data_IF_836550133910
#
_entry.id   IF_836550133910
#
_cell.length_a   1.000
_cell.length_b   1.000
_cell.length_c   1.000
_cell.angle_alpha   90.00
_cell.angle_beta   90.00
_cell.angle_gamma   90.00
#
_symmetry.space_group_name_H-M   'P 1'
#
loop_
_entity.id
_entity.type
_entity.pdbx_description
1 polymer ?
#
# COMPACT_ATOMS: atom_id res chain seq x y z
N UNK A 1 4.18 -33.89 4.03
CA UNK A 1 3.63 -32.72 3.66
C UNK A 1 2.43 -32.45 3.65
N UNK A 2 2.06 -31.47 4.71
CA UNK A 2 0.43 -31.26 4.84
C UNK A 2 -0.10 -31.21 2.95
N UNK A 3 -1.63 -31.29 3.56
CA UNK A 3 -2.61 -31.14 2.00
C UNK A 3 -2.55 -29.62 2.17
N UNK A 4 -1.96 -28.71 1.40
CA UNK A 4 -2.05 -27.58 1.03
C UNK A 4 -3.42 -27.20 1.07
N UNK A 5 -4.15 -26.51 1.61
CA UNK A 5 -5.80 -26.10 1.65
C UNK A 5 -6.03 -24.85 0.97
N UNK A 6 -6.44 -24.89 -0.30
CA UNK A 6 -6.61 -24.22 -1.13
C UNK A 6 -7.29 -22.79 -1.03
N UNK A 7 -7.83 -22.79 0.03
CA UNK A 7 -8.90 -21.63 0.27
C UNK A 7 -8.04 -20.54 0.98
N UNK A 8 -6.83 -20.72 1.57
CA UNK A 8 -5.83 -20.17 2.08
C UNK A 8 -4.84 -19.39 1.14
N UNK A 9 -4.64 -18.10 0.69
CA UNK A 9 -3.96 -17.15 -0.07
C UNK A 9 -2.37 -17.90 -0.19
N UNK A 10 -1.66 -18.01 -1.56
CA UNK A 10 -0.42 -18.49 -1.70
C UNK A 10 0.86 -17.72 -0.74
N UNK A 11 0.67 -16.68 -0.84
CA UNK A 11 1.36 -15.76 -0.04
C UNK A 11 1.14 -15.92 1.48
N UNK A 12 0.13 -16.74 2.06
CA UNK A 12 -0.05 -17.14 3.25
C UNK A 12 0.50 -18.13 3.67
N UNK A 13 0.65 -19.16 2.87
CA UNK A 13 1.48 -20.26 2.83
C UNK A 13 2.74 -20.55 2.07
N UNK A 14 3.82 -19.46 2.42
CA UNK A 14 5.16 -20.23 2.28
C UNK A 14 5.88 -20.83 2.70
N UNK A 15 5.44 -22.30 1.95
CA UNK A 15 6.17 -23.73 2.39
C UNK A 15 7.19 -23.42 3.23
N UNK A 16 8.34 -22.31 2.59
CA UNK A 16 9.46 -22.11 3.10
C UNK A 16 8.98 -20.94 3.19
N UNK A 17 9.18 -20.51 4.54
CA UNK A 17 9.35 -19.21 4.94
C UNK A 17 10.10 -18.59 4.07
N UNK A 18 10.83 -17.76 3.12
CA UNK A 18 12.25 -16.76 2.97
C UNK A 18 12.04 -16.19 3.70
N UNK A 19 13.11 -16.19 4.77
CA UNK A 19 13.69 -15.00 5.45
C UNK A 19 12.98 -13.26 4.53
N UNK A 20 11.68 -13.33 4.79
CA UNK A 20 11.10 -12.00 3.65
C UNK A 20 10.73 -11.47 5.16
N UNK A 21 11.82 -11.02 5.91
CA UNK A 21 11.89 -10.23 7.01
C UNK A 21 11.80 -8.82 6.09
N UNK A 22 10.41 -7.73 7.02
CA UNK A 22 10.86 -6.53 6.55
C UNK A 22 11.50 -5.83 7.29
N UNK A 23 12.88 -5.32 6.41
CA UNK A 23 13.87 -4.12 7.69
C UNK A 23 13.14 -2.63 7.76
N UNK A 24 12.58 -2.45 8.78
CA UNK A 24 12.33 -1.06 9.45
C UNK A 24 13.10 -0.76 9.35
N UNK A 25 13.61 1.05 8.87
CA UNK A 25 14.43 1.54 9.28
C UNK A 25 14.24 1.93 10.94
N UNK A 26 15.70 1.65 11.52
CA UNK A 26 15.54 2.21 12.80
C UNK A 26 15.24 3.80 13.12
N UNK A 27 15.30 4.58 12.46
CA UNK A 27 14.65 5.98 12.46
C UNK A 27 13.36 6.36 12.28
N UNK A 28 12.56 4.63 11.69
CA UNK A 28 11.36 5.17 11.56
C UNK A 28 10.60 4.25 12.90
N UNK A 29 10.86 3.62 13.74
CA UNK A 29 10.88 3.11 14.79
C UNK A 29 11.30 3.83 16.06
N UNK A 30 11.64 5.18 16.12
CA UNK A 30 12.53 6.39 17.05
C UNK A 30 11.76 7.27 16.59
N UNK A 31 11.04 7.22 15.53
CA UNK A 31 10.41 8.17 15.01
C UNK A 31 8.73 9.06 16.03
N UNK A 32 9.10 9.98 16.62
CA UNK A 32 7.56 10.55 17.54
C UNK A 32 6.40 10.43 16.96
N UNK A 33 6.77 10.84 15.91
CA UNK A 33 5.36 10.70 14.40
C UNK A 33 4.77 9.15 14.27
N UNK A 34 5.89 8.53 14.15
CA UNK A 34 5.62 6.69 14.19
C UNK A 34 4.64 6.69 15.95
N UNK A 35 5.59 6.57 16.78
CA UNK A 35 5.44 6.34 17.65
C UNK A 35 4.08 6.87 18.13
N UNK A 36 3.57 7.85 17.58
CA UNK A 36 2.15 8.91 17.68
C UNK A 36 0.77 8.20 17.35
N UNK A 37 1.17 6.66 16.33
CA UNK A 37 0.73 5.88 16.02
C UNK A 37 -0.11 5.04 16.96
N UNK A 38 -1.44 4.33 16.96
CA UNK A 38 -1.96 3.15 17.24
C UNK A 38 -0.84 1.99 17.21
N UNK A 39 -1.03 1.16 18.17
CA UNK A 39 -0.18 -0.34 17.87
C UNK A 39 -0.78 -0.99 16.54
N UNK A 40 -2.14 -0.96 16.67
CA UNK A 40 -2.67 -1.22 14.89
C UNK A 40 -2.19 -0.79 14.19
N UNK A 41 -2.11 0.96 14.40
CA UNK A 41 -1.62 1.68 13.20
C UNK A 41 -0.21 1.48 12.47
N UNK A 42 0.50 1.12 13.10
CA UNK A 42 1.85 0.76 13.04
C UNK A 42 2.18 -0.32 12.52
N UNK A 43 1.50 -1.54 13.11
CA UNK A 43 1.34 -2.71 12.41
C UNK A 43 0.47 -3.25 11.44
N UNK A 44 -0.37 -2.11 10.71
CA UNK A 44 -1.10 -2.10 9.47
C UNK A 44 -0.09 -1.22 8.76
N UNK A 45 0.50 -0.04 8.76
CA UNK A 45 2.07 0.51 8.13
C UNK A 45 3.05 -0.58 7.57
N UNK A 46 3.50 -1.73 8.57
CA UNK A 46 4.14 -2.61 7.97
C UNK A 46 3.87 -3.81 7.80
N UNK A 47 2.45 -4.36 7.74
CA UNK A 47 1.37 -4.76 6.58
C UNK A 47 1.27 -4.46 5.34
N UNK A 48 0.97 -2.95 4.84
CA UNK A 48 1.13 -2.75 3.59
C UNK A 48 2.36 -2.45 3.27
N UNK A 49 3.37 -1.72 3.53
CA UNK A 49 4.96 -2.25 3.32
C UNK A 49 5.60 -3.79 2.88
N UNK A 50 5.06 -4.80 3.57
CA UNK A 50 5.19 -6.19 3.38
C UNK A 50 4.58 -6.37 2.00
N UNK A 51 3.06 -6.02 1.55
CA UNK A 51 1.95 -6.54 1.23
C UNK A 51 2.81 -5.88 -0.18
N UNK A 52 3.32 -4.64 -0.44
CA UNK A 52 3.18 -4.16 -2.34
C UNK A 52 4.04 -4.78 -2.81
N UNK A 53 5.28 -5.18 -2.66
CA UNK A 53 5.80 -6.32 -3.42
C UNK A 53 5.46 -7.27 -3.51
N UNK A 54 4.42 -8.12 -3.21
CA UNK A 54 3.77 -9.23 -3.37
C UNK A 54 3.23 -9.56 -4.76
N UNK A 55 3.43 -10.61 -5.41
CA UNK A 55 2.48 -10.27 -7.23
C UNK A 55 1.52 -10.66 -7.27
N UNK A 56 0.92 -10.46 -6.34
CA UNK A 56 -1.14 -10.46 -5.75
C UNK A 56 -1.11 -9.20 -5.98
N UNK A 57 -0.63 -8.13 -5.24
CA UNK A 57 -0.52 -6.61 -5.02
C UNK A 57 -0.45 -6.17 -6.06
N UNK A 58 0.91 -6.46 -7.09
CA UNK A 58 1.09 -5.51 -7.88
C UNK A 58 0.23 -5.85 -9.26
N UNK A 59 -0.23 -6.88 -9.24
CA UNK A 59 -1.29 -7.75 -10.48
C UNK A 59 -1.92 -6.57 -10.36
N UNK A 60 -2.84 -6.69 -8.92
CA UNK A 60 -4.10 -5.75 -8.56
C UNK A 60 -3.68 -4.04 -8.96
N UNK A 61 -2.57 -3.69 -8.64
CA UNK A 61 -2.03 -1.95 -8.43
C UNK A 61 -2.08 -1.73 -10.52
N UNK A 62 -1.46 -3.03 -11.01
CA UNK A 62 -1.45 -2.27 -12.16
C UNK A 62 -2.70 -2.60 -13.40
N UNK A 63 -3.62 -3.47 -12.70
CA UNK A 63 -5.20 -3.24 -13.54
C UNK A 63 -5.55 -1.86 -12.94
N UNK A 64 -5.80 -2.07 -11.57
CA UNK A 64 -5.99 -0.70 -10.92
C UNK A 64 -6.05 0.82 -11.92
N UNK A 65 -4.14 0.26 -11.85
CA UNK A 65 -3.78 1.69 -12.43
C UNK A 65 -4.14 2.14 -14.35
N UNK A 66 -4.47 0.73 -15.44
CA UNK A 66 -4.66 0.73 -16.33
C UNK A 66 -6.27 1.32 -16.74
N UNK A 67 -7.46 1.03 -15.63
CA UNK A 67 -8.65 1.80 -15.33
C UNK A 67 -8.44 3.20 -15.13
N UNK A 68 -7.33 3.29 -14.11
CA UNK A 68 -7.69 4.96 -13.72
C UNK A 68 -6.81 5.41 -14.89
N UNK A 69 -5.99 5.17 -15.82
CA UNK A 69 -5.38 5.97 -16.97
C UNK A 69 -6.17 6.23 -17.44
N UNK A 70 -7.32 5.06 -18.42
CA UNK A 70 -8.45 5.62 -19.39
C UNK A 70 -9.54 5.86 -18.48
N UNK A 71 -10.10 6.14 -17.44
CA UNK A 71 -10.63 6.82 -17.15
C UNK A 71 -10.87 8.61 -16.94
N UNK A 72 -9.34 8.72 -16.40
CA UNK A 72 -8.95 10.06 -16.44
C UNK A 72 -7.81 10.66 -17.32
N UNK A 73 -8.00 10.02 -18.50
CA UNK A 73 -6.67 10.04 -19.64
C UNK A 73 -5.30 10.64 -19.04
N UNK A 74 -4.84 9.85 -18.25
CA UNK A 74 -3.31 10.10 -17.73
C UNK A 74 -2.38 9.90 -18.79
N UNK A 75 -2.33 10.33 -19.70
CA UNK A 75 -1.65 9.67 -20.83
C UNK A 75 -0.44 8.37 -20.62
N UNK A 76 -0.78 7.65 -19.48
CA UNK A 76 0.49 7.15 -19.33
C UNK A 76 0.52 5.83 -20.07
N UNK A 77 1.56 5.67 -20.84
CA UNK A 77 1.83 4.11 -21.92
C UNK A 77 1.62 2.42 -21.00
N UNK A 78 1.05 1.92 -21.62
CA UNK A 78 1.16 0.37 -21.14
C UNK A 78 2.68 0.56 -19.96
N UNK A 79 3.54 0.19 -21.07
CA UNK A 79 5.03 0.23 -20.20
C UNK A 79 5.21 1.41 -18.75
N UNK A 80 4.76 2.79 -18.77
CA UNK A 80 4.85 3.51 -17.75
C UNK A 80 3.85 2.48 -16.56
N UNK A 81 2.56 2.52 -17.13
CA UNK A 81 1.60 1.56 -16.04
C UNK A 81 3.01 0.60 -15.17
N UNK A 82 3.11 -0.30 -16.34
CA UNK A 82 3.85 -1.74 -15.45
C UNK A 82 5.40 -1.34 -14.68
N UNK A 83 5.94 -0.11 -14.80
CA UNK A 83 6.82 0.43 -14.40
C UNK A 83 5.94 1.05 -12.69
N UNK A 84 5.30 1.56 -12.70
CA UNK A 84 4.54 1.85 -11.74
C UNK A 84 4.11 1.39 -10.92
N UNK A 85 3.52 -0.08 -11.32
CA UNK A 85 2.88 -1.15 -9.98
C UNK A 85 3.79 -2.09 -9.89
N UNK A 86 5.34 -1.68 -10.71
CA UNK A 86 6.47 -2.37 -10.00
C UNK A 86 7.47 -2.15 -9.47
N UNK A 87 8.44 -2.41 -8.71
CA UNK A 87 9.56 -2.08 -7.94
C UNK A 87 10.47 -1.96 -9.34
N UNK A 88 10.64 -0.77 -10.26
CA UNK A 88 11.73 -0.77 -11.06
C UNK A 88 12.96 -0.18 -10.36
N UNK A 89 14.13 -0.71 -10.50
CA UNK A 89 15.33 -0.29 -9.96
C UNK A 89 16.27 0.80 -10.47
N UNK A 90 15.43 0.97 -11.81
CA UNK A 90 16.01 1.42 -13.20
C UNK A 90 15.87 3.32 -13.13
N UNK A 91 14.71 3.30 -12.64
CA UNK A 91 13.24 4.91 -12.71
C UNK A 91 13.95 5.27 -11.17
N UNK A 92 14.57 6.19 -10.81
CA UNK A 92 14.79 7.36 -10.27
C UNK A 92 13.68 7.38 -9.23
N UNK A 93 12.43 7.65 -9.82
CA UNK A 93 10.81 7.77 -8.93
C UNK A 93 10.21 6.37 -8.75
N UNK A 94 10.78 5.98 -7.58
CA UNK A 94 9.80 4.84 -6.98
C UNK A 94 8.78 5.68 -6.22
N UNK A 95 7.95 6.04 -6.89
CA UNK A 95 6.39 6.13 -6.18
C UNK A 95 5.60 5.49 -5.40
N UNK A 96 5.87 4.96 -5.62
CA UNK A 96 5.78 3.26 -3.69
C UNK A 96 4.15 3.45 -4.34
N UNK A 97 3.87 3.63 -4.96
CA UNK A 97 1.79 3.01 -5.09
C UNK A 97 1.62 1.97 -4.61
N UNK A 98 0.70 1.70 -4.35
CA UNK A 98 -0.49 0.32 -3.03
C UNK A 98 -1.68 0.86 -3.70
N UNK A 99 -2.15 -0.75 -4.24
CA UNK A 99 -3.64 -1.04 -3.47
C UNK A 99 -3.80 -1.52 -2.56
N UNK A 100 -4.78 -1.55 -1.36
CA UNK A 100 -5.39 -2.73 -0.38
C UNK A 100 -6.62 -2.68 -0.33
N UNK A 101 -7.34 -3.38 -0.89
CA UNK A 101 -8.57 -4.44 -0.95
C UNK A 101 -8.79 -5.22 -0.18
N UNK A 102 -10.13 -5.54 -0.05
CA UNK A 102 -10.46 -6.66 0.47
C UNK A 102 -9.82 -7.72 0.81
N UNK A 103 -9.51 -7.99 -0.56
CA UNK A 103 -8.74 -9.16 -0.74
C UNK A 103 -6.95 -9.46 -0.12
N UNK A 104 -7.12 -8.33 0.20
CA UNK A 104 -5.62 -8.42 0.86
C UNK A 104 -5.44 -8.63 2.53
N UNK A 105 -6.50 -7.68 3.00
CA UNK A 105 -6.89 -7.33 4.89
C UNK A 105 -7.68 -8.42 5.60
N UNK A 106 -8.74 -8.75 4.87
CA UNK A 106 -9.37 -9.87 5.04
C UNK A 106 -8.66 -11.03 5.46
N UNK A 107 -7.67 -11.93 4.62
CA UNK A 107 -7.03 -13.08 5.80
C UNK A 107 -6.37 -13.08 6.73
N UNK A 108 -6.20 -11.42 7.29
CA UNK A 108 -5.33 -11.20 8.54
C UNK A 108 -6.61 -10.83 9.61
N UNK A 109 -7.77 -11.14 8.94
CA UNK A 109 -8.55 -11.12 9.76
C UNK A 109 -9.36 -9.14 10.45
N UNK A 110 -8.99 -8.84 9.43
CA UNK A 110 -9.10 -7.25 9.48
C UNK A 110 -10.83 -6.99 8.96
N UNK A 111 -11.59 -6.00 9.58
CA UNK A 111 -12.57 -5.76 8.90
C UNK A 111 -12.33 -4.39 8.04
N UNK A 112 -13.28 -4.06 7.40
CA UNK A 112 -13.23 -2.79 6.30
C UNK A 112 -13.37 -1.58 7.08
N UNK A 113 -14.64 -1.48 8.51
CA UNK A 113 -14.40 0.04 8.92
C UNK A 113 -13.14 -0.03 9.72
N UNK A 114 -12.39 -0.70 10.52
CA UNK A 114 -11.66 -1.16 11.13
C UNK A 114 -10.44 -0.66 10.39
N UNK A 115 -10.24 -1.37 9.19
CA UNK A 115 -9.59 -0.96 7.82
C UNK A 115 -9.33 0.67 7.58
N UNK A 116 -10.29 0.80 7.11
CA UNK A 116 -10.62 2.75 6.74
C UNK A 116 -10.32 3.11 7.99
N UNK A 117 -10.24 3.48 9.19
CA UNK A 117 -9.74 3.99 10.39
C UNK A 117 -8.34 3.79 10.27
N UNK A 118 -7.20 2.80 10.10
CA UNK A 118 -5.93 2.29 10.10
C UNK A 118 -5.52 3.31 9.12
N UNK A 119 -6.41 3.27 8.05
CA UNK A 119 -5.75 4.33 7.07
C UNK A 119 -5.88 5.70 6.36
N UNK A 120 -6.88 6.33 7.69
CA UNK A 120 -7.15 7.85 7.85
C UNK A 120 -6.05 8.15 8.96
N UNK A 121 -5.71 7.33 9.69
CA UNK A 121 -4.72 7.69 11.10
C UNK A 121 -3.34 7.49 9.88
N UNK A 122 -2.70 6.74 9.13
CA UNK A 122 -1.61 6.72 8.71
C UNK A 122 -1.95 7.48 7.33
N UNK A 123 -3.04 8.41 6.99
CA UNK A 123 -2.81 10.10 6.17
C UNK A 123 -2.87 10.96 7.20
N UNK A 124 -3.67 10.87 8.30
CA UNK A 124 -3.58 11.95 9.20
C UNK A 124 -1.33 12.48 9.65
N UNK A 125 -1.35 11.57 9.80
CA UNK A 125 -0.39 11.13 10.30
C UNK A 125 1.08 11.41 8.82
N UNK A 126 0.48 11.36 7.47
CA UNK A 126 1.55 11.80 6.73
C UNK A 126 2.66 10.07 5.97
N UNK A 127 1.80 9.51 6.66
CA UNK A 127 2.88 8.10 6.10
C UNK A 127 2.27 7.41 5.47
N UNK A 128 1.37 7.65 4.34
CA UNK A 128 0.63 7.30 3.08
C UNK A 128 -0.36 8.49 2.67
N UNK A 129 -0.64 8.75 1.45
CA UNK A 129 -1.74 9.75 0.86
C UNK A 129 -2.50 9.13 -0.63
N UNK A 130 -3.27 9.35 -0.45
CA UNK A 130 -4.56 8.70 -1.85
C UNK A 130 -3.84 9.51 -2.88
N UNK A 131 -3.42 8.74 -4.28
CA UNK A 131 -3.13 8.72 -5.23
C UNK A 131 -4.26 9.05 -6.39
N UNK A 132 -5.05 7.83 -6.58
CA UNK A 132 -5.92 7.90 -6.92
C UNK A 132 -7.49 7.59 -6.53
N UNK A 133 -8.59 7.83 -7.06
CA UNK A 133 -9.73 7.35 -6.28
C UNK A 133 -9.87 8.68 -5.03
N UNK A 134 -10.77 8.17 -3.95
CA UNK A 134 -11.93 8.57 -3.14
C UNK A 134 -12.45 10.18 -3.04
N UNK A 135 -12.69 10.84 -2.17
CA UNK A 135 -13.23 12.12 -2.09
C UNK A 135 -11.81 13.14 -2.48
N UNK A 136 -12.06 13.95 -3.69
CA UNK A 136 -10.65 14.83 -4.63
C UNK A 136 -10.57 15.13 -5.92
N UNK A 137 -9.50 15.71 -6.00
CA UNK A 137 -8.96 16.20 -7.65
C UNK A 137 -8.65 15.03 -8.76
N UNK A 138 -8.67 13.97 -8.18
CA UNK A 138 -8.60 12.72 -9.43
C UNK A 138 -9.25 11.94 -8.66
N UNK A 139 -11.12 12.03 -8.64
CA UNK A 139 -12.09 11.01 -8.64
C UNK A 139 -12.93 10.59 -9.07
N UNK A 140 -12.73 8.91 -9.14
CA UNK A 140 -13.62 8.10 -10.14
C UNK A 140 -14.36 7.49 -8.67
N UNK A 141 -15.86 8.08 -8.72
CA UNK A 141 -16.16 7.79 -7.26
C UNK A 141 -16.98 6.47 -7.51
N UNK A 142 -17.09 6.07 -8.76
CA UNK A 142 -17.64 4.60 -9.21
C UNK A 142 -16.46 3.73 -9.05
N UNK A 143 -15.42 3.79 -8.79
CA UNK A 143 -14.27 2.90 -8.44
C UNK A 143 -14.57 2.83 -6.63
N UNK A 144 -14.47 0.99 -6.47
CA UNK A 144 -14.48 0.36 -5.40
C UNK A 144 -12.98 0.09 -4.85
N UNK A 145 -11.84 0.82 -5.86
CA UNK A 145 -10.28 0.59 -5.35
C UNK A 145 -9.96 1.68 -5.13
N UNK A 146 -8.98 2.21 -4.17
CA UNK A 146 -8.29 3.22 -3.67
C UNK A 146 -7.15 3.22 -4.10
N UNK A 147 -5.87 4.20 -4.75
CA UNK A 147 -4.55 3.81 -5.07
C UNK A 147 -3.91 4.92 -4.23
N UNK A 148 -3.04 4.30 -3.19
CA UNK A 148 -2.81 4.84 -2.23
C UNK A 148 -1.21 4.81 -2.92
N UNK A 149 -0.35 5.66 -2.55
CA UNK A 149 1.16 6.01 -1.68
C UNK A 149 2.01 6.33 -0.73
N UNK A 150 2.88 5.61 -0.70
CA UNK A 150 3.82 6.02 0.86
C UNK A 150 4.65 7.47 0.57
N UNK A 151 4.28 8.43 1.74
CA UNK A 151 4.68 9.45 1.97
C UNK A 151 5.53 9.73 2.74
N UNK A 152 6.48 10.90 2.77
CA UNK A 152 7.38 11.26 3.53
C UNK A 152 7.46 12.45 3.81
N UNK A 153 5.77 12.51 4.41
CA UNK A 153 5.36 13.95 4.75
C UNK A 153 5.52 13.74 6.62
N UNK A 154 5.57 12.68 6.80
CA UNK A 154 5.79 12.19 8.04
C UNK A 154 7.32 12.81 9.04
N UNK A 155 8.32 12.82 7.64
CA UNK A 155 9.61 13.46 8.17
C UNK A 155 9.58 14.52 8.22
N UNK A 156 9.07 15.34 7.43
CA UNK A 156 9.15 16.64 7.50
C UNK A 156 8.67 17.33 8.77
N UNK A 157 9.93 17.96 9.71
CA UNK A 157 9.50 18.25 10.56
C UNK A 157 9.05 19.64 10.72
N UNK A 158 8.15 20.07 10.75
CA UNK A 158 7.42 20.98 10.11
C UNK A 158 8.37 22.64 10.63
N UNK A 159 8.84 22.69 9.61
CA UNK A 159 9.49 24.33 10.18
C UNK A 159 8.73 25.43 10.53
N UNK A 160 7.99 25.26 11.59
CA UNK A 160 7.16 25.91 12.28
C UNK A 160 7.01 26.11 13.64
N UNK A 161 8.54 26.89 14.40
CA UNK A 161 8.80 27.12 15.63
C UNK A 161 7.04 28.39 15.29
#
# INVERSE_FOLDING_TARGET
MGKKNNKIKHYLYSDCLPEKFLMLPPELLTDPTFQSLSYAGRYFYILLATNRETEEQRNELYKTLKEYNQLLDLGMSDEDINDQSRINKRTVQDKGYFVFSETFYKPYGLKASYVTKLKKELIEKGFIEVAYGGKGKHTAWDKNVTIYRFSSKWKRKDDTA
#
